data_IF_842276402932
#
_entry.id   IF_842276402932
#
_cell.length_a   1.000
_cell.length_b   1.000
_cell.length_c   1.000
_cell.angle_alpha   90.00
_cell.angle_beta   90.00
_cell.angle_gamma   90.00
#
_symmetry.space_group_name_H-M   'P 1'
#
loop_
_entity.id
_entity.type
_entity.pdbx_description
1 polymer ?
#
# COMPACT_ATOMS: atom_id res chain seq x y z
N UNK A 1 32.15 37.49 -18.84
CA UNK A 1 31.12 37.88 -19.57
C UNK A 1 31.06 39.12 -19.69
N UNK A 2 31.24 39.99 -20.72
CA UNK A 2 30.32 41.35 -21.13
C UNK A 2 29.21 41.79 -21.67
N UNK A 3 28.33 41.63 -21.46
CA UNK A 3 27.38 42.10 -21.80
C UNK A 3 26.42 43.23 -20.74
N UNK A 4 26.24 44.37 -21.84
CA UNK A 4 25.63 45.64 -21.33
C UNK A 4 24.14 45.32 -20.75
N UNK A 5 23.46 45.45 -19.21
CA UNK A 5 22.28 45.27 -19.07
C UNK A 5 22.15 46.03 -18.01
N UNK A 6 21.45 46.57 -17.48
CA UNK A 6 20.30 47.81 -16.60
C UNK A 6 20.72 46.99 -15.16
N UNK A 7 20.18 45.75 -15.11
CA UNK A 7 19.95 45.01 -13.93
C UNK A 7 20.90 43.23 -13.94
N UNK A 8 20.27 42.87 -12.96
CA UNK A 8 20.66 41.27 -12.90
C UNK A 8 19.78 40.75 -13.46
N UNK A 9 18.23 40.75 -13.78
CA UNK A 9 17.54 40.17 -14.62
C UNK A 9 17.92 39.91 -16.46
N UNK A 10 17.89 40.99 -16.28
CA UNK A 10 18.37 41.79 -18.11
C UNK A 10 19.82 41.08 -18.03
N UNK A 11 20.54 40.99 -17.36
CA UNK A 11 21.83 40.59 -17.64
C UNK A 11 21.73 39.01 -18.19
N UNK A 12 21.20 38.15 -17.38
CA UNK A 12 20.29 36.48 -17.28
C UNK A 12 19.79 36.58 -18.38
N UNK A 13 18.83 37.08 -18.83
CA UNK A 13 17.74 37.51 -20.47
C UNK A 13 19.25 37.66 -21.04
N UNK A 14 20.41 38.42 -21.33
CA UNK A 14 20.94 38.59 -22.09
C UNK A 14 22.05 37.47 -22.32
N UNK A 15 22.49 36.15 -21.47
CA UNK A 15 22.93 35.67 -21.64
C UNK A 15 21.71 34.06 -21.70
N UNK A 16 20.94 34.14 -22.10
CA UNK A 16 20.02 33.26 -22.47
C UNK A 16 19.85 32.32 -21.56
N UNK A 17 19.51 32.57 -20.47
CA UNK A 17 19.53 32.03 -18.93
C UNK A 17 18.31 33.24 -18.09
N UNK A 18 17.12 33.11 -18.56
CA UNK A 18 15.86 34.31 -17.96
C UNK A 18 16.56 33.64 -16.42
N UNK A 19 15.79 34.36 -15.49
CA UNK A 19 14.84 33.46 -14.22
C UNK A 19 13.18 33.38 -14.92
N UNK A 20 13.27 32.23 -14.54
CA UNK A 20 11.94 31.61 -14.38
C UNK A 20 11.13 31.12 -13.40
N UNK A 21 9.96 30.96 -13.31
CA UNK A 21 9.00 30.18 -12.13
C UNK A 21 9.09 30.58 -11.02
N UNK A 22 10.13 29.97 -9.62
CA UNK A 22 10.61 29.95 -8.89
C UNK A 22 12.08 30.12 -8.67
N UNK A 23 13.00 30.52 -9.82
CA UNK A 23 14.45 30.62 -9.85
C UNK A 23 14.59 32.05 -8.88
N UNK A 24 15.63 32.15 -8.00
CA UNK A 24 16.33 32.56 -7.44
C UNK A 24 17.58 33.47 -7.64
N UNK A 25 17.77 34.89 -7.49
CA UNK A 25 19.09 35.54 -7.34
C UNK A 25 18.94 36.05 -6.50
N UNK A 26 21.06 36.10 -5.91
CA UNK A 26 21.72 36.81 -5.42
C UNK A 26 22.72 37.84 -5.89
N UNK A 27 22.77 38.92 -6.30
CA UNK A 27 22.13 40.04 -5.92
C UNK A 27 20.76 39.89 -6.11
N UNK A 28 19.58 40.54 -5.64
CA UNK A 28 18.14 40.32 -6.60
C UNK A 28 18.14 40.89 -7.77
N UNK A 29 17.20 40.39 -8.21
CA UNK A 29 17.22 40.22 -10.05
C UNK A 29 16.90 41.98 -10.61
N UNK A 30 16.84 43.20 -9.75
CA UNK A 30 16.68 44.35 -10.24
C UNK A 30 17.60 45.07 -9.41
N UNK A 31 18.72 44.33 -9.10
CA UNK A 31 19.73 44.79 -8.70
C UNK A 31 20.87 45.45 -9.97
N UNK A 32 21.13 46.90 -9.99
CA UNK A 32 21.91 47.04 -11.05
C UNK A 32 23.19 46.56 -11.23
N UNK A 33 24.07 46.40 -12.51
CA UNK A 33 25.15 45.45 -12.73
C UNK A 33 26.17 45.91 -12.10
N UNK A 34 27.23 45.46 -11.64
CA UNK A 34 28.79 46.72 -11.23
C UNK A 34 29.85 45.63 -11.67
N UNK A 35 30.90 46.27 -12.71
CA UNK A 35 31.67 45.27 -12.78
C UNK A 35 32.52 44.58 -11.90
N UNK A 36 33.05 43.29 -11.39
CA UNK A 36 33.16 42.21 -10.97
C UNK A 36 32.62 41.50 -9.88
N UNK A 37 30.92 41.59 -10.13
CA UNK A 37 30.13 41.65 -9.63
C UNK A 37 29.64 40.16 -10.00
N UNK A 38 29.44 39.11 -8.59
CA UNK A 38 29.34 37.68 -8.26
C UNK A 38 27.97 37.58 -8.43
N UNK A 39 27.22 36.75 -8.87
CA UNK A 39 25.19 36.92 -9.26
C UNK A 39 25.15 35.04 -9.02
N UNK A 40 24.59 34.97 -7.79
CA UNK A 40 24.17 33.30 -7.65
C UNK A 40 23.16 33.40 -7.90
N UNK A 41 22.67 32.30 -8.77
CA UNK A 41 21.30 31.75 -8.98
C UNK A 41 20.89 30.37 -8.63
N UNK A 42 20.21 29.81 -8.39
CA UNK A 42 18.94 28.85 -7.67
C UNK A 42 17.94 28.72 -8.73
N UNK A 43 18.32 27.92 -9.44
CA UNK A 43 17.13 27.42 -10.80
C UNK A 43 15.98 26.33 -9.90
N UNK A 44 14.68 27.09 -9.87
CA UNK A 44 13.75 25.90 -9.39
C UNK A 44 12.60 26.03 -10.15
N UNK A 45 11.79 24.80 -10.35
CA UNK A 45 11.86 24.76 -12.26
C UNK A 45 11.18 23.13 -11.85
N UNK A 46 9.45 23.62 -12.49
CA UNK A 46 9.07 22.35 -12.81
C UNK A 46 8.72 22.16 -13.94
N UNK A 47 8.88 20.88 -14.33
CA UNK A 47 8.93 20.74 -16.19
C UNK A 47 7.99 19.21 -16.37
N UNK A 48 6.95 19.58 -17.23
CA UNK A 48 6.48 18.27 -17.54
C UNK A 48 7.38 17.11 -18.31
N UNK A 49 7.32 15.88 -18.02
CA UNK A 49 8.04 14.80 -18.81
C UNK A 49 6.89 13.40 -18.93
N UNK A 50 7.03 13.19 -20.41
CA UNK A 50 6.17 12.42 -20.42
C UNK A 50 6.61 10.64 -20.78
N UNK A 51 6.49 10.13 -19.68
CA UNK A 51 7.06 8.46 -20.62
C UNK A 51 6.03 7.50 -20.44
N UNK A 52 6.53 6.53 -21.16
CA UNK A 52 5.59 5.21 -21.53
C UNK A 52 6.53 4.41 -20.25
N UNK A 53 4.81 3.99 -20.10
CA UNK A 53 4.73 3.07 -18.66
C UNK A 53 4.24 1.75 -18.81
N UNK A 54 3.79 0.58 -18.32
CA UNK A 54 2.79 -0.18 -18.49
C UNK A 54 1.48 0.26 -17.73
N UNK A 55 0.67 -0.07 -18.36
CA UNK A 55 -0.66 0.02 -17.77
C UNK A 55 -1.30 -1.67 -16.90
N UNK A 56 -1.74 -1.16 -15.91
CA UNK A 56 -1.76 -2.59 -15.23
C UNK A 56 -3.49 -2.70 -15.48
N UNK A 57 -3.44 -4.15 -15.64
CA UNK A 57 -5.52 -4.59 -16.20
C UNK A 57 -5.85 -3.98 -14.72
N UNK A 58 -7.14 -4.10 -15.29
CA UNK A 58 -8.41 -3.82 -14.40
C UNK A 58 -8.99 -5.09 -13.98
N UNK A 59 -9.39 -5.42 -12.61
CA UNK A 59 -10.32 -6.41 -11.95
C UNK A 59 -11.62 -6.54 -12.71
N UNK A 60 -11.82 -7.53 -13.16
CA UNK A 60 -13.47 -8.11 -13.33
C UNK A 60 -13.31 -9.08 -12.50
N UNK A 61 -14.41 -8.94 -11.79
CA UNK A 61 -14.91 -9.19 -10.31
C UNK A 61 -15.88 -10.44 -10.62
N UNK A 62 -15.84 -11.81 -10.24
CA UNK A 62 -16.96 -13.17 -10.44
C UNK A 62 -16.92 -13.43 -9.28
N UNK A 63 -18.06 -13.82 -8.58
CA UNK A 63 -18.58 -14.16 -7.52
C UNK A 63 -18.55 -15.84 -7.78
N UNK A 64 -18.23 -16.50 -6.25
CA UNK A 64 -17.91 -17.68 -6.73
C UNK A 64 -19.29 -18.79 -5.19
N UNK A 65 -20.33 -18.83 -5.24
CA UNK A 65 -20.73 -18.85 -4.14
C UNK A 65 -20.48 -20.17 -3.33
N UNK A 66 -19.56 -21.41 -3.67
CA UNK A 66 -18.63 -21.86 -3.08
C UNK A 66 -17.54 -21.88 -2.42
N UNK A 67 -17.03 -20.54 -2.62
CA UNK A 67 -15.75 -20.38 -2.05
C UNK A 67 -16.15 -18.97 -0.89
N UNK A 68 -15.44 -19.13 0.11
CA UNK A 68 -15.68 -18.26 1.50
C UNK A 68 -15.53 -16.96 0.83
N UNK A 69 -16.18 -15.72 1.46
CA UNK A 69 -15.81 -14.38 1.07
C UNK A 69 -14.54 -14.06 1.41
N UNK A 70 -13.46 -14.69 2.31
CA UNK A 70 -12.50 -14.29 2.55
C UNK A 70 -11.38 -14.86 1.93
N UNK A 71 -11.34 -15.51 0.79
CA UNK A 71 -10.56 -15.48 -0.73
C UNK A 71 -10.87 -15.17 -1.61
N UNK A 72 -9.81 -15.16 -2.49
CA UNK A 72 -9.90 -14.71 -4.09
C UNK A 72 -9.23 -15.48 -4.44
N UNK A 73 -8.59 -16.01 -6.06
CA UNK A 73 -8.16 -16.22 -6.78
C UNK A 73 -8.65 -15.50 -7.75
N UNK A 74 -7.08 -15.40 -8.54
CA UNK A 74 -6.67 -14.60 -9.85
C UNK A 74 -7.13 -15.74 -11.17
N UNK A 75 -8.16 -15.51 -11.35
CA UNK A 75 -8.10 -16.69 -12.77
C UNK A 75 -7.74 -16.60 -13.83
N UNK A 76 -7.64 -15.68 -14.49
CA UNK A 76 -6.80 -14.69 -15.54
C UNK A 76 -6.05 -13.65 -14.95
N UNK A 77 -4.67 -13.39 -14.97
CA UNK A 77 -4.27 -12.14 -14.88
C UNK A 77 -4.18 -11.62 -15.99
N UNK A 78 -5.37 -11.33 -17.00
CA UNK A 78 -4.97 -10.49 -18.15
C UNK A 78 -3.48 -10.12 -19.09
N UNK A 79 -3.62 -9.32 -19.39
CA UNK A 79 -2.48 -8.84 -20.23
C UNK A 79 -2.42 -6.83 -20.11
N UNK A 80 -1.52 -6.71 -19.43
CA UNK A 80 -0.98 -5.63 -19.02
C UNK A 80 -1.00 -4.95 -20.68
N UNK A 81 -1.63 -3.40 -20.67
CA UNK A 81 -1.63 -2.26 -21.53
C UNK A 81 -0.33 -1.09 -21.59
N UNK A 82 -0.73 -0.18 -22.29
CA UNK A 82 0.72 0.56 -22.25
C UNK A 82 -0.11 2.02 -22.42
N UNK A 83 0.68 3.16 -21.40
CA UNK A 83 -0.29 4.08 -20.93
C UNK A 83 1.29 5.17 -21.42
N UNK A 84 0.84 6.75 -21.57
CA UNK A 84 1.78 7.36 -21.73
C UNK A 84 1.86 8.48 -20.37
N UNK A 85 2.16 8.27 -19.69
CA UNK A 85 2.29 8.88 -18.05
C UNK A 85 2.85 10.43 -18.13
N UNK A 86 2.06 11.65 -18.09
CA UNK A 86 3.03 13.04 -17.81
C UNK A 86 2.93 13.32 -16.41
N UNK A 87 4.44 13.11 -16.00
CA UNK A 87 4.88 13.69 -14.46
C UNK A 87 4.80 15.46 -14.89
N UNK A 88 4.60 16.10 -13.63
CA UNK A 88 5.57 17.23 -13.07
C UNK A 88 6.23 16.90 -12.08
N UNK A 89 7.61 17.35 -12.85
CA UNK A 89 8.80 17.17 -12.42
C UNK A 89 9.35 18.30 -11.55
N UNK A 90 9.79 17.92 -10.35
CA UNK A 90 10.32 19.32 -9.22
C UNK A 90 11.68 19.01 -9.54
N UNK A 91 12.14 20.54 -10.05
CA UNK A 91 13.91 20.51 -10.29
C UNK A 91 14.58 21.68 -9.49
N UNK A 92 15.82 21.26 -8.69
CA UNK A 92 16.43 22.30 -8.17
C UNK A 92 17.90 22.12 -8.86
N UNK A 93 18.39 23.39 -9.34
CA UNK A 93 19.85 23.23 -10.26
C UNK A 93 20.05 21.96 -11.00
N UNK A 94 18.89 21.49 -11.56
CA UNK A 94 18.59 21.05 -12.95
C UNK A 94 18.48 19.22 -12.04
N UNK A 95 18.73 19.22 -10.26
CA UNK A 95 18.54 17.66 -9.76
C UNK A 95 16.86 17.68 -9.46
N UNK A 96 16.74 16.54 -10.19
CA UNK A 96 14.84 16.34 -9.75
C UNK A 96 15.20 15.79 -8.08
N UNK A 97 14.26 16.81 -7.95
CA UNK A 97 13.09 17.16 -6.29
C UNK A 97 12.48 16.16 -5.82
N UNK A 98 11.58 15.49 -6.80
CA UNK A 98 10.58 15.03 -7.19
C UNK A 98 9.68 14.94 -8.18
N UNK A 99 8.51 14.20 -8.42
CA UNK A 99 7.72 14.06 -9.50
C UNK A 99 6.42 13.63 -8.77
N UNK A 100 5.28 13.82 -9.86
CA UNK A 100 3.99 13.57 -9.81
C UNK A 100 3.45 13.55 -10.78
N UNK A 101 2.68 12.06 -10.96
CA UNK A 101 1.51 12.02 -12.38
C UNK A 101 0.94 13.26 -12.40
N UNK A 102 0.86 13.66 -13.25
CA UNK A 102 -0.53 14.62 -13.53
C UNK A 102 -1.13 14.67 -14.99
N UNK A 103 -0.96 13.36 -15.70
CA UNK A 103 -2.26 13.02 -16.74
C UNK A 103 -0.95 11.79 -17.11
N UNK A 104 -2.48 11.06 -17.89
CA UNK A 104 -2.37 9.52 -18.10
C UNK A 104 -2.79 9.55 -19.75
N UNK A 105 -2.92 9.05 -20.77
CA UNK A 105 -3.28 8.62 -21.95
C UNK A 105 -2.77 7.34 -22.31
N UNK A 106 -4.09 6.43 -22.72
CA UNK A 106 -3.85 5.32 -22.80
C UNK A 106 -3.48 4.93 -24.80
N UNK A 107 -2.53 4.32 -24.64
CA UNK A 107 -1.83 3.97 -25.64
C UNK A 107 -2.07 2.66 -26.51
N UNK A 108 -2.46 1.76 -25.36
CA UNK A 108 -2.74 0.66 -26.19
C UNK A 108 -3.65 -0.18 -24.64
N UNK A 109 -4.82 -0.63 -24.82
CA UNK A 109 -5.94 -0.88 -24.04
C UNK A 109 -4.97 -2.07 -23.20
N UNK A 110 -5.18 -2.06 -21.98
CA UNK A 110 -4.96 -3.80 -21.25
C UNK A 110 -6.31 -4.47 -21.16
N UNK A 111 -6.42 -5.79 -20.84
CA UNK A 111 -7.20 -6.48 -20.99
C UNK A 111 -6.97 -7.25 -19.84
N UNK A 112 -8.44 -6.99 -19.13
CA UNK A 112 -8.78 -7.21 -17.58
C UNK A 112 -8.38 -8.04 -17.23
N UNK A 113 -8.00 -8.20 -16.06
CA UNK A 113 -7.93 -9.56 -15.38
C UNK A 113 -9.55 -10.27 -15.10
N UNK A 114 -9.48 -11.69 -14.62
CA UNK A 114 -10.61 -12.19 -13.66
C UNK A 114 -9.96 -12.44 -12.16
N UNK A 115 -11.00 -12.27 -11.49
CA UNK A 115 -10.39 -12.32 -10.18
C UNK A 115 -12.08 -12.90 -9.79
N UNK A 116 -11.67 -14.29 -9.19
CA UNK A 116 -12.73 -14.89 -8.91
C UNK A 116 -12.50 -14.88 -7.38
N UNK A 117 -14.18 -14.15 -6.76
CA UNK A 117 -14.27 -13.95 -5.01
C UNK A 117 -15.08 -14.60 -4.81
N UNK A 118 -14.76 -14.94 -3.36
CA UNK A 118 -15.78 -15.94 -2.73
C UNK A 118 -16.72 -15.29 -2.14
N UNK A 119 -17.87 -16.12 -2.43
CA UNK A 119 -19.68 -14.95 -2.05
C UNK A 119 -20.38 -16.66 -1.33
N UNK A 120 -19.87 -17.39 -0.67
CA UNK A 120 -20.47 -18.19 0.11
C UNK A 120 -20.78 -17.65 1.02
N UNK A 121 -22.48 -17.86 1.03
CA UNK A 121 -23.47 -17.55 2.24
C UNK A 121 -23.04 -17.88 3.72
N UNK A 122 -23.09 -17.37 4.80
CA UNK A 122 -22.53 -17.41 5.83
C UNK A 122 -21.27 -17.38 6.33
N UNK A 123 -20.14 -17.08 5.06
CA UNK A 123 -19.21 -17.15 5.64
C UNK A 123 -18.40 -15.58 5.48
N UNK A 124 -19.00 -14.30 5.91
CA UNK A 124 -18.58 -13.43 6.02
C UNK A 124 -18.03 -13.43 7.31
N UNK A 125 -16.63 -12.23 7.53
CA UNK A 125 -15.74 -12.36 8.50
C UNK A 125 -16.02 -10.93 9.19
N UNK A 126 -16.49 -10.93 10.11
CA UNK A 126 -16.38 -9.84 10.62
C UNK A 126 -14.38 -9.23 10.93
N UNK A 127 -14.78 -7.75 10.80
CA UNK A 127 -13.47 -6.97 11.20
C UNK A 127 -12.79 -7.44 12.13
N UNK A 128 -11.34 -7.68 12.56
CA UNK A 128 -10.45 -8.21 13.76
C UNK A 128 -10.35 -6.96 14.64
N UNK A 129 -11.28 -6.79 15.78
CA UNK A 129 -11.16 -6.13 16.49
C UNK A 129 -9.73 -6.41 17.31
N UNK A 130 -8.32 -5.67 18.53
CA UNK A 130 -7.63 -6.06 19.09
C UNK A 130 -6.51 -7.01 18.11
N UNK A 131 -6.56 -6.51 16.44
CA UNK A 131 -5.62 -7.65 15.83
C UNK A 131 -4.41 -7.78 16.00
N UNK A 132 -3.53 -6.93 17.05
CA UNK A 132 -2.12 -7.22 17.40
C UNK A 132 -2.41 -8.19 18.79
N UNK A 133 -2.94 -8.06 19.65
CA UNK A 133 -3.35 -8.64 20.83
C UNK A 133 -3.50 -10.63 20.48
N UNK A 134 -4.56 -10.81 19.52
CA UNK A 134 -4.71 -12.16 18.40
C UNK A 134 -3.34 -12.46 17.81
N UNK A 135 -2.41 -11.47 17.60
CA UNK A 135 -1.18 -11.85 16.59
C UNK A 135 -0.17 -12.28 17.79
N UNK A 136 -0.12 -11.21 18.63
CA UNK A 136 0.82 -11.66 20.20
C UNK A 136 0.62 -13.16 20.47
N UNK A 137 -1.30 -13.45 20.52
CA UNK A 137 -1.30 -14.82 21.15
C UNK A 137 -0.82 -15.61 20.64
N UNK A 138 -0.83 -15.74 19.10
CA UNK A 138 -0.49 -16.77 18.04
C UNK A 138 0.87 -17.00 17.58
N UNK A 139 1.30 -15.80 18.17
CA UNK A 139 3.02 -15.64 18.21
C UNK A 139 3.28 -16.65 19.52
N UNK A 140 2.82 -16.30 20.76
CA UNK A 140 3.08 -17.59 21.63
C UNK A 140 2.59 -19.09 21.93
N UNK A 141 1.51 -18.80 20.92
CA UNK A 141 0.98 -20.33 21.20
C UNK A 141 1.86 -21.22 19.57
N UNK A 142 1.66 -20.37 18.40
CA UNK A 142 1.89 -21.14 17.26
C UNK A 142 3.22 -20.13 16.54
N UNK A 143 4.07 -19.73 17.61
CA UNK A 143 5.74 -19.07 17.02
C UNK A 143 4.45 -17.99 15.49
N UNK A 144 3.76 -17.61 15.39
CA UNK A 144 3.04 -16.64 14.37
C UNK A 144 2.16 -17.67 13.18
N UNK A 145 2.47 -19.15 13.52
CA UNK A 145 1.90 -19.70 11.80
C UNK A 145 0.48 -20.04 12.35
N UNK A 146 -0.30 -19.31 11.49
CA UNK A 146 -2.25 -19.17 11.43
C UNK A 146 -2.53 -20.60 10.89
N UNK A 147 -1.77 -21.50 10.18
CA UNK A 147 -1.66 -23.03 9.72
C UNK A 147 -1.24 -23.65 10.24
N UNK A 148 -0.72 -23.20 11.36
CA UNK A 148 0.26 -24.92 12.30
C UNK A 148 -0.83 -26.05 12.67
N UNK A 149 -0.67 -27.25 12.14
CA UNK A 149 -1.11 -28.44 12.59
C UNK A 149 -0.09 -29.38 13.16
N UNK A 150 0.46 -29.45 14.28
CA UNK A 150 1.70 -30.54 14.50
C UNK A 150 1.26 -32.10 15.06
N UNK A 151 0.02 -32.13 15.10
CA UNK A 151 -0.18 -33.55 15.42
C UNK A 151 -1.11 -33.49 16.93
N UNK A 152 -0.64 -32.19 17.26
CA UNK A 152 -1.05 -32.51 19.11
C UNK A 152 -2.83 -32.51 19.89
N UNK A 153 -3.40 -32.34 18.71
CA UNK A 153 -5.13 -31.95 19.34
C UNK A 153 -5.34 -30.91 18.66
N UNK A 154 -4.27 -30.16 18.68
CA UNK A 154 -5.24 -28.39 18.33
C UNK A 154 -5.01 -27.93 17.12
N UNK A 155 -5.42 -26.84 16.53
CA UNK A 155 -5.11 -26.23 15.26
C UNK A 155 -4.61 -24.69 15.43
N UNK A 156 -4.54 -24.22 14.22
CA UNK A 156 -4.23 -22.82 13.99
C UNK A 156 -3.60 -22.18 15.09
N UNK A 157 -3.25 -20.91 14.25
CA UNK A 157 -2.64 -20.19 15.01
C UNK A 157 -2.91 -20.01 16.68
N UNK A 158 -4.43 -19.89 17.29
CA UNK A 158 -4.32 -19.83 18.61
C UNK A 158 -4.89 -21.01 19.48
N UNK A 159 -4.64 -22.20 18.57
CA UNK A 159 -4.61 -23.72 19.09
C UNK A 159 -5.87 -23.98 19.56
N UNK A 160 -7.02 -23.96 18.74
CA UNK A 160 -8.09 -24.44 18.65
C UNK A 160 -8.30 -25.76 19.36
N UNK A 161 -8.48 -26.63 19.98
CA UNK A 161 -9.16 -27.98 20.07
C UNK A 161 -10.20 -27.81 18.68
N UNK A 162 -10.51 -29.21 18.28
CA UNK A 162 -11.32 -29.51 17.47
C UNK A 162 -13.14 -29.19 17.82
N UNK A 163 -13.40 -29.55 19.08
CA UNK A 163 -14.80 -29.56 19.43
C UNK A 163 -14.91 -28.50 20.11
N UNK A 164 -14.05 -27.23 20.00
CA UNK A 164 -14.24 -25.79 20.57
C UNK A 164 -14.16 -25.23 19.36
N UNK A 165 -13.39 -25.40 18.23
CA UNK A 165 -13.63 -25.17 17.02
C UNK A 165 -15.33 -25.16 16.10
N UNK A 166 -16.02 -26.59 16.30
CA UNK A 166 -17.40 -26.69 15.93
C UNK A 166 -18.33 -25.95 16.80
N UNK A 167 -18.08 -26.45 18.44
CA UNK A 167 -18.88 -25.38 18.84
C UNK A 167 -19.32 -23.98 18.81
N UNK A 168 -18.14 -23.40 18.73
CA UNK A 168 -18.44 -22.01 17.79
C UNK A 168 -18.65 -21.61 16.82
N UNK A 169 -18.53 -22.37 15.70
CA UNK A 169 -19.53 -22.08 14.58
C UNK A 169 -17.81 -21.90 13.42
N UNK A 170 -16.93 -22.82 13.68
CA UNK A 170 -15.91 -22.91 12.64
C UNK A 170 -16.20 -23.39 11.55
N UNK A 171 -17.08 -24.42 11.36
CA UNK A 171 -17.28 -25.36 10.65
C UNK A 171 -17.77 -24.22 9.49
N UNK A 172 -18.69 -22.84 9.32
CA UNK A 172 -18.48 -22.44 8.25
C UNK A 172 -17.89 -21.97 7.39
N UNK A 173 -16.68 -22.10 8.08
CA UNK A 173 -15.32 -21.31 7.23
C UNK A 173 -14.48 -23.09 6.92
N UNK A 174 -13.94 -23.24 7.76
CA UNK A 174 -13.43 -24.83 7.48
C UNK A 174 -13.57 -25.67 8.55
N UNK A 175 -12.98 -26.89 8.01
CA UNK A 175 -13.40 -28.25 9.06
C UNK A 175 -12.68 -28.57 10.07
N UNK A 176 -11.18 -27.43 10.04
CA UNK A 176 -10.57 -27.06 11.03
C UNK A 176 -9.90 -25.62 11.27
N UNK A 177 -9.79 -25.34 11.92
CA UNK A 177 -9.04 -24.02 12.43
C UNK A 177 -7.80 -23.66 11.76
N UNK A 178 -7.16 -24.73 11.03
CA UNK A 178 -5.56 -24.30 10.61
C UNK A 178 -5.65 -24.47 9.34
N UNK A 179 -6.93 -24.98 8.34
CA UNK A 179 -7.46 -24.53 7.18
C UNK A 179 -8.86 -23.03 7.05
N UNK A 180 -8.25 -22.55 7.87
CA UNK A 180 -9.55 -21.27 8.10
C UNK A 180 -8.05 -20.17 8.03
N UNK A 181 -8.67 -19.26 7.42
CA UNK A 181 -7.92 -17.79 6.99
C UNK A 181 -7.88 -17.29 9.00
N UNK A 182 -6.58 -16.24 9.15
CA UNK A 182 -6.06 -15.76 10.22
C UNK A 182 -7.40 -15.21 10.88
N UNK A 183 -7.96 -14.10 10.05
CA UNK A 183 -9.29 -13.65 10.34
C UNK A 183 -10.72 -14.05 10.53
N UNK A 184 -10.82 -15.69 9.73
CA UNK A 184 -11.94 -16.50 9.81
C UNK A 184 -11.67 -16.93 11.69
N UNK A 185 -10.38 -17.61 12.40
CA UNK A 185 -9.74 -17.86 13.16
C UNK A 185 -9.87 -17.17 14.22
N UNK A 186 -9.90 -15.54 14.06
CA UNK A 186 -10.21 -14.75 14.99
C UNK A 186 -11.49 -14.65 15.12
N UNK A 187 -12.45 -14.84 14.39
CA UNK A 187 -13.75 -14.18 13.93
C UNK A 187 -14.13 -15.29 15.16
N UNK A 188 -14.07 -16.56 15.36
CA UNK A 188 -14.31 -17.43 16.14
C UNK A 188 -13.96 -17.79 17.24
N UNK A 189 -12.68 -16.97 17.27
CA UNK A 189 -11.91 -16.81 18.87
C UNK A 189 -12.28 -15.70 19.76
N UNK A 190 -13.18 -14.83 18.89
CA UNK A 190 -13.91 -13.59 19.41
C UNK A 190 -15.44 -14.37 20.12
N UNK A 191 -15.98 -15.25 19.50
CA UNK A 191 -17.38 -15.82 20.31
C UNK A 191 -16.50 -16.74 21.53
N UNK A 192 -15.69 -17.46 21.19
CA UNK A 192 -15.03 -17.97 22.39
C UNK A 192 -14.75 -17.10 23.58
N UNK A 193 -13.85 -16.02 23.46
CA UNK A 193 -13.64 -15.21 23.97
C UNK A 193 -14.61 -14.55 24.79
N UNK A 194 -16.02 -13.72 24.20
CA UNK A 194 -17.34 -13.68 24.79
C UNK A 194 -17.70 -15.04 25.69
N UNK A 195 -17.43 -15.85 25.19
CA UNK A 195 -18.37 -16.84 26.44
C UNK A 195 -17.27 -17.40 27.73
N UNK A 196 -16.06 -17.21 27.30
CA UNK A 196 -15.38 -18.28 28.39
C UNK A 196 -13.94 -17.21 28.89
N UNK A 197 -14.28 -15.76 28.83
CA UNK A 197 -12.95 -14.68 28.79
C UNK A 197 -11.80 -15.41 27.97
N UNK A 198 -10.45 -14.87 28.32
CA UNK A 198 -8.90 -15.29 27.99
C UNK A 198 -8.56 -16.30 28.88
N UNK A 199 -9.68 -17.11 29.31
CA UNK A 199 -8.80 -18.27 29.64
C UNK A 199 -9.06 -19.71 29.44
N UNK A 200 -9.07 -19.61 28.15
CA UNK A 200 -8.97 -20.47 26.57
C UNK A 200 -7.33 -20.62 26.34
N UNK A 201 -6.72 -19.95 26.86
CA UNK A 201 -5.18 -19.15 26.54
C UNK A 201 -4.43 -19.35 27.69
N UNK A 202 -4.90 -19.85 28.67
CA UNK A 202 -3.77 -19.38 30.02
C UNK A 202 -2.51 -19.47 30.52
N UNK A 203 -1.85 -19.87 29.32
CA UNK A 203 0.01 -19.98 29.23
C UNK A 203 0.15 -18.48 28.69
N UNK A 204 -0.72 -18.16 27.47
CA UNK A 204 -0.24 -16.92 26.91
C UNK A 204 -0.90 -15.78 26.72
N UNK A 205 -2.08 -15.48 26.96
CA UNK A 205 -3.09 -14.42 27.47
C UNK A 205 -2.48 -13.48 28.76
N UNK A 206 -1.56 -14.44 29.49
CA UNK A 206 -1.05 -13.40 30.70
C UNK A 206 0.63 -12.20 30.02
N UNK A 207 0.73 -12.55 28.94
CA UNK A 207 1.83 -12.08 28.00
C UNK A 207 1.34 -11.01 27.45
N UNK A 208 -0.11 -11.15 26.92
CA UNK A 208 -0.44 -10.42 26.07
C UNK A 208 -1.23 -9.14 26.46
N UNK A 209 -1.29 -8.99 27.82
CA UNK A 209 -1.99 -7.53 28.46
C UNK A 209 -3.82 -8.21 28.41
N UNK A 210 -3.49 -9.23 28.17
CA UNK A 210 -5.71 -9.42 28.00
C UNK A 210 -5.91 -10.15 29.42
N UNK A 211 -6.83 -8.81 30.55
CA UNK A 211 -7.13 -9.89 31.86
C UNK A 211 -8.99 -9.34 31.35
#
# INVERSE_FOLDING_TARGET
MRLAAPNVAALLEAAGAPLQQRDRVVPAASSPVVDGMQIQVTRVRIEKFTERVPLQPADTRIEDVNMNMSRQIVEDAGTPGVQDVTFAVSKVNGVETGRLPVANVIVSPARNAVLRVGAKPGTEVPPVRAGAAWDALAQCEAGGNWAINTGNGYFGGVQFDQNTWERNGGLRYAPRADLATREEQIAIAEVTRARQGWGAWPTCSGRVGAS
#
